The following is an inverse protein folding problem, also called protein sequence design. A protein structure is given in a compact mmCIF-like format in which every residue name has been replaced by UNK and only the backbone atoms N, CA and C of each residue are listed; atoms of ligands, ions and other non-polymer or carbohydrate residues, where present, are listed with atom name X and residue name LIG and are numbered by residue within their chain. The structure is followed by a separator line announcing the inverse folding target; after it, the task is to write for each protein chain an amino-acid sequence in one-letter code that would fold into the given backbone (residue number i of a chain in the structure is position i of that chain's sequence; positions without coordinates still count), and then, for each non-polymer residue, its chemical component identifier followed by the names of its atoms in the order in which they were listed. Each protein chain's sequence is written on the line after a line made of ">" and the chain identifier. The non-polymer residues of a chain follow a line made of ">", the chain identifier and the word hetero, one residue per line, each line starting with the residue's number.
data_IF_665731976481
#
_entry.id   IF_665731976481
#
_cell.length_a   1.000
_cell.length_b   1.000
_cell.length_c   1.000
_cell.angle_alpha   90.00
_cell.angle_beta   90.00
_cell.angle_gamma   90.00
#
_symmetry.space_group_name_H-M   'P 1'
#
loop_
_entity.id
_entity.type
_entity.pdbx_description
1 polymer ?
#
# COMPACT_ATOMS: atom_id res chain seq x y z
N UNK A 1 -3.31 -20.58 9.62
CA UNK A 1 -2.38 -20.83 8.40
C UNK A 1 -1.20 -21.66 7.88
N UNK A 2 -0.95 -22.94 9.08
CA UNK A 2 0.19 -23.95 8.99
C UNK A 2 -0.49 -24.53 7.86
N UNK A 3 -1.79 -25.10 7.62
CA UNK A 3 -2.67 -26.01 7.08
C UNK A 3 -2.70 -25.41 5.35
N UNK A 4 -2.51 -23.49 5.21
CA UNK A 4 -2.89 -23.37 3.87
C UNK A 4 -1.36 -23.62 3.11
N UNK A 5 -0.41 -23.11 4.01
CA UNK A 5 1.27 -23.38 3.05
C UNK A 5 1.79 -24.82 3.34
N UNK A 6 1.02 -25.91 3.94
CA UNK A 6 1.60 -27.51 3.80
C UNK A 6 1.69 -27.80 2.07
N UNK A 7 0.41 -27.35 1.33
CA UNK A 7 0.66 -27.89 0.16
C UNK A 7 1.96 -27.14 -0.73
N UNK A 8 2.39 -26.27 -0.09
CA UNK A 8 3.43 -25.48 -1.11
C UNK A 8 4.69 -25.97 -0.42
N UNK A 9 4.73 -26.22 0.78
CA UNK A 9 5.70 -27.25 1.08
C UNK A 9 6.85 -28.37 0.45
N UNK A 10 5.26 -28.66 -0.01
CA UNK A 10 5.56 -30.68 -0.46
C UNK A 10 6.35 -30.43 -2.18
N UNK A 11 6.10 -29.07 -2.59
CA UNK A 11 6.74 -28.64 -3.76
C UNK A 11 7.80 -28.78 -3.84
N UNK A 12 8.89 -28.88 -4.40
CA UNK A 12 10.62 -28.73 -4.66
C UNK A 12 10.57 -27.73 -5.02
N UNK A 13 10.15 -27.22 -6.39
CA UNK A 13 10.43 -25.85 -6.70
C UNK A 13 9.94 -24.71 -5.85
N UNK A 14 8.99 -24.41 -4.86
CA UNK A 14 8.67 -23.64 -4.27
C UNK A 14 9.72 -24.05 -2.78
N UNK A 15 10.45 -24.78 -2.58
CA UNK A 15 11.18 -24.74 -1.54
C UNK A 15 12.61 -24.54 -2.74
N UNK A 16 12.79 -24.88 -3.23
CA UNK A 16 14.11 -23.74 -4.43
C UNK A 16 14.18 -22.69 -4.45
N UNK A 17 12.59 -22.21 -4.93
CA UNK A 17 12.44 -20.98 -4.83
C UNK A 17 12.84 -19.80 -3.27
N UNK A 18 12.21 -20.52 -2.35
CA UNK A 18 12.73 -20.22 -1.03
C UNK A 18 14.21 -20.05 -0.31
N UNK A 19 14.74 -20.78 -0.79
CA UNK A 19 16.28 -20.90 -0.43
C UNK A 19 17.23 -20.13 -1.32
N UNK A 20 16.52 -19.88 -2.80
CA UNK A 20 17.13 -18.78 -3.89
C UNK A 20 17.16 -17.46 -3.36
N UNK A 21 15.83 -16.99 -2.48
CA UNK A 21 15.61 -15.88 -2.13
C UNK A 21 16.00 -15.52 -0.76
N UNK A 22 16.21 -17.02 0.21
CA UNK A 22 16.59 -16.34 1.57
C UNK A 22 18.53 -16.00 1.37
N UNK A 23 19.15 -17.11 0.44
CA UNK A 23 20.47 -16.99 0.06
C UNK A 23 20.88 -15.66 -0.87
N UNK A 24 19.85 -14.97 -0.89
CA UNK A 24 19.98 -12.93 -1.94
C UNK A 24 20.53 -13.39 -3.25
N UNK A 25 20.08 -14.62 -3.67
CA UNK A 25 20.36 -15.14 -5.16
C UNK A 25 19.19 -14.49 -6.14
N UNK A 26 19.53 -13.22 -6.66
CA UNK A 26 18.52 -12.20 -7.63
C UNK A 26 19.20 -12.30 -9.14
N UNK A 27 18.12 -11.99 -9.90
CA UNK A 27 16.99 -12.20 -9.81
C UNK A 27 16.55 -13.92 -10.21
N UNK A 28 15.47 -14.11 -9.35
CA UNK A 28 15.15 -15.51 -9.78
C UNK A 28 13.42 -15.39 -10.54
N UNK A 29 13.33 -16.22 -11.74
CA UNK A 29 12.58 -16.54 -12.25
C UNK A 29 11.46 -18.09 -12.53
N UNK A 30 10.51 -17.70 -12.31
CA UNK A 30 9.14 -18.79 -11.70
C UNK A 30 8.74 -18.55 -13.32
N UNK A 31 8.88 -19.45 -13.47
CA UNK A 31 8.08 -19.55 -15.06
C UNK A 31 6.28 -20.87 -15.10
N UNK A 32 5.33 -20.58 -15.56
CA UNK A 32 4.38 -21.76 -15.28
C UNK A 32 3.20 -21.54 -14.29
N UNK A 33 3.37 -21.01 -13.40
CA UNK A 33 2.57 -20.88 -12.66
C UNK A 33 1.15 -20.14 -13.36
N UNK A 34 -0.01 -20.52 -12.42
CA UNK A 34 -1.32 -20.10 -12.93
C UNK A 34 -1.45 -18.68 -11.43
N UNK A 35 -2.06 -17.92 -12.27
CA UNK A 35 -2.26 -16.98 -11.24
C UNK A 35 -2.49 -17.37 -9.77
N UNK A 36 -3.91 -17.90 -9.57
CA UNK A 36 -3.82 -18.04 -7.95
C UNK A 36 -2.74 -18.55 -7.52
N UNK A 37 -2.09 -19.52 -7.69
CA UNK A 37 -0.78 -20.37 -7.25
C UNK A 37 0.03 -19.03 -7.34
N UNK A 38 -0.08 -17.89 -8.13
CA UNK A 38 1.13 -16.66 -8.06
C UNK A 38 1.54 -16.13 -6.45
N UNK A 39 -0.11 -15.97 -6.07
CA UNK A 39 -0.57 -15.09 -4.86
C UNK A 39 -0.04 -15.86 -3.46
N UNK A 40 -0.57 -16.99 -4.04
CA UNK A 40 -0.10 -18.11 -3.01
C UNK A 40 1.04 -18.39 -2.45
N UNK A 41 2.36 -18.65 -3.60
CA UNK A 41 3.66 -18.38 -3.51
C UNK A 41 4.05 -17.28 -2.60
N UNK A 42 3.81 -15.98 -3.16
CA UNK A 42 4.62 -14.82 -2.59
C UNK A 42 4.07 -14.88 -0.77
N UNK A 43 2.74 -15.28 -0.39
CA UNK A 43 2.81 -15.16 0.63
C UNK A 43 2.97 -16.35 1.44
N UNK A 44 3.18 -17.39 0.59
CA UNK A 44 4.33 -18.48 1.58
C UNK A 44 5.66 -18.11 1.65
N UNK A 45 6.11 -16.82 1.10
CA UNK A 45 7.49 -16.13 1.75
C UNK A 45 7.26 -14.95 2.40
N UNK A 46 5.76 -15.03 3.04
CA UNK A 46 5.88 -13.75 4.36
C UNK A 46 6.95 -13.47 4.99
N UNK A 47 7.38 -14.64 5.83
CA UNK A 47 8.49 -14.80 6.72
C UNK A 47 9.98 -14.20 6.07
N UNK A 48 10.14 -14.13 5.02
CA UNK A 48 11.88 -13.87 4.51
C UNK A 48 11.54 -12.16 4.24
N UNK A 49 10.37 -11.08 4.66
CA UNK A 49 10.76 -9.56 4.37
C UNK A 49 9.30 -9.08 5.39
N UNK A 50 9.82 -7.94 5.73
CA UNK A 50 8.88 -7.26 6.17
C UNK A 50 8.16 -6.46 5.47
N UNK A 51 8.86 -6.15 4.44
CA UNK A 51 8.20 -5.38 2.95
C UNK A 51 8.13 -6.00 1.63
N UNK A 52 7.00 -6.48 1.31
CA UNK A 52 6.86 -6.82 -0.24
C UNK A 52 6.19 -6.28 -1.13
N UNK A 53 6.95 -5.72 -2.34
CA UNK A 53 6.28 -4.94 -3.28
C UNK A 53 6.08 -5.92 -4.52
N UNK A 54 4.58 -5.68 -4.68
CA UNK A 54 4.19 -6.76 -5.80
C UNK A 54 4.03 -5.27 -6.83
N UNK A 55 4.88 -5.70 -8.22
CA UNK A 55 4.69 -4.58 -9.62
C UNK A 55 3.90 -5.99 -10.32
N UNK A 56 2.93 -4.65 -11.22
CA UNK A 56 2.37 -5.46 -12.03
C UNK A 56 1.93 -4.30 -13.43
N UNK A 57 1.85 -4.92 -14.37
CA UNK A 57 2.03 -3.64 -15.77
C UNK A 57 0.66 -3.16 -15.68
N UNK A 58 -0.61 -3.01 -15.32
CA UNK A 58 -1.47 -2.48 -15.11
C UNK A 58 -2.64 -2.18 -14.24
N UNK A 59 -3.58 -1.61 -13.87
CA UNK A 59 -4.09 -1.36 -12.74
C UNK A 59 -5.39 -1.76 -12.62
N UNK A 60 -5.80 -2.52 -13.59
CA UNK A 60 -6.98 -4.06 -13.62
C UNK A 60 -6.35 -5.09 -12.92
N UNK A 61 -5.19 -5.50 -13.09
CA UNK A 61 -4.16 -6.56 -12.90
C UNK A 61 -3.82 -5.99 -11.09
N UNK A 62 -3.90 -4.67 -11.22
CA UNK A 62 -2.88 -4.45 -9.39
C UNK A 62 -4.64 -5.04 -8.86
N UNK A 63 -5.70 -4.10 -9.06
CA UNK A 63 -6.70 -4.41 -8.48
C UNK A 63 -7.33 -5.96 -8.01
N UNK A 64 -7.66 -7.00 -9.49
CA UNK A 64 -7.76 -7.96 -9.35
C UNK A 64 -6.70 -8.80 -8.37
N UNK A 65 -5.14 -8.65 -8.27
CA UNK A 65 -4.29 -9.15 -7.55
C UNK A 65 -4.75 -8.90 -5.88
N UNK A 66 -5.07 -7.70 -6.01
CA UNK A 66 -4.94 -6.72 -4.69
C UNK A 66 -6.94 -7.94 -3.98
N UNK A 67 -7.61 -7.88 -4.49
CA UNK A 67 -8.38 -8.76 -4.11
C UNK A 67 -8.25 -10.38 -3.65
N UNK A 68 -7.31 -10.76 -4.72
CA UNK A 68 -7.03 -12.11 -4.60
C UNK A 68 -6.03 -12.59 -3.46
N UNK A 69 -5.43 -11.62 -3.77
CA UNK A 69 -4.01 -11.81 -2.14
C UNK A 69 -5.08 -11.34 -0.79
N UNK A 70 -6.00 -10.43 -0.81
CA UNK A 70 -6.78 -10.25 0.48
C UNK A 70 -7.09 -11.44 1.13
N UNK A 71 -7.30 -12.61 0.13
CA UNK A 71 -7.79 -13.82 0.88
C UNK A 71 -6.56 -14.44 1.82
N UNK A 72 -5.40 -14.03 1.93
CA UNK A 72 -4.10 -14.32 2.24
C UNK A 72 -3.42 -13.51 3.34
N UNK A 73 -3.92 -12.31 3.15
CA UNK A 73 -3.03 -11.16 4.17
C UNK A 73 -3.83 -10.39 4.05
N UNK A 74 -4.36 -9.80 4.79
CA UNK A 74 -5.57 -8.61 5.39
C UNK A 74 -4.42 -7.43 5.05
N UNK A 75 -3.19 -7.29 5.52
CA UNK A 75 -2.26 -6.14 5.61
C UNK A 75 -2.08 -5.80 4.62
N UNK A 76 -2.38 -6.22 3.12
CA UNK A 76 -1.90 -5.74 1.95
C UNK A 76 -2.47 -4.07 1.41
N UNK A 77 -1.86 -3.17 0.78
CA UNK A 77 -2.31 -1.99 0.53
C UNK A 77 -2.26 -2.16 -1.52
N UNK A 78 -2.79 -1.28 -1.65
CA UNK A 78 -2.85 -0.95 -3.21
C UNK A 78 -1.85 0.30 -3.25
N UNK A 79 -1.38 0.69 -4.05
CA UNK A 79 -0.15 2.18 -3.87
C UNK A 79 -1.15 2.23 -5.97
N UNK A 80 -1.67 3.27 -6.09
CA UNK A 80 -2.28 3.48 -7.54
C UNK A 80 -1.21 4.45 -8.47
N UNK A 81 -1.45 4.78 -9.73
CA UNK A 81 -0.81 5.99 -10.08
C UNK A 81 -1.28 7.37 -9.79
N UNK A 82 -1.06 8.29 -10.05
CA UNK A 82 -1.41 9.64 -9.71
C UNK A 82 -2.37 9.81 -10.86
N UNK A 83 -1.91 9.73 -12.17
CA UNK A 83 -2.76 10.16 -13.62
C UNK A 83 -3.49 9.35 -14.02
N UNK A 84 -4.49 9.21 -13.29
CA UNK A 84 -5.69 8.41 -13.73
C UNK A 84 -6.35 9.22 -14.74
N UNK A 85 -6.25 9.69 -16.37
CA UNK A 85 -6.47 10.35 -17.33
C UNK A 85 -7.79 10.23 -17.71
N UNK A 86 -8.89 9.42 -16.38
CA UNK A 86 -9.97 8.76 -16.94
C UNK A 86 -10.98 9.64 -15.86
N UNK A 87 -11.14 10.89 -16.54
CA UNK A 87 -13.09 11.37 -16.33
C UNK A 87 -12.58 11.87 -15.12
N UNK A 88 -13.11 13.17 -14.70
CA UNK A 88 -14.28 14.43 -13.76
C UNK A 88 -13.26 14.60 -12.46
N UNK A 89 -12.61 15.01 -12.84
CA UNK A 89 -12.34 16.31 -12.20
C UNK A 89 -11.83 16.22 -10.27
N UNK A 90 -12.98 16.57 -9.36
CA UNK A 90 -12.24 16.43 -7.96
C UNK A 90 -12.61 15.77 -6.97
N UNK A 91 -13.43 14.23 -7.66
CA UNK A 91 -14.11 13.46 -6.21
C UNK A 91 -13.24 12.21 -6.51
N UNK A 92 -12.26 11.99 -7.78
CA UNK A 92 -11.14 10.96 -7.76
C UNK A 92 -10.12 11.20 -7.26
N UNK A 93 -9.44 12.30 -7.49
CA UNK A 93 -8.12 12.64 -7.00
C UNK A 93 -8.09 12.58 -5.63
N UNK A 94 -9.25 12.85 -4.90
CA UNK A 94 -8.63 12.81 -3.38
C UNK A 94 -8.92 11.04 -2.99
N UNK A 95 -9.47 10.44 -3.61
CA UNK A 95 -9.94 8.78 -3.02
C UNK A 95 -8.09 8.56 -3.66
N UNK A 96 -7.52 8.84 -4.91
CA UNK A 96 -6.24 8.23 -5.23
C UNK A 96 -5.14 9.16 -4.20
N UNK A 97 -5.29 10.31 -3.97
CA UNK A 97 -4.18 10.53 -2.35
C UNK A 97 -4.37 9.68 -1.50
N UNK A 98 -5.51 9.54 -0.84
CA UNK A 98 -6.35 8.76 -0.11
C UNK A 98 -5.25 7.40 -0.22
N UNK A 99 -5.54 6.42 -0.99
CA UNK A 99 -5.07 5.32 -1.07
C UNK A 99 -3.52 5.05 -0.90
N UNK A 100 -2.94 6.25 -1.76
CA UNK A 100 -1.72 6.58 -1.87
C UNK A 100 -0.76 6.90 -0.04
N UNK A 101 -1.64 7.58 0.63
CA UNK A 101 -1.63 7.65 1.75
C UNK A 101 -1.51 6.35 2.89
N UNK A 102 -2.81 5.76 2.72
CA UNK A 102 -2.62 4.84 3.32
C UNK A 102 -1.24 3.60 3.09
N UNK A 103 -1.34 3.71 2.36
CA UNK A 103 0.32 2.79 1.62
C UNK A 103 1.39 3.13 1.99
N UNK A 104 1.65 4.81 2.37
CA UNK A 104 2.86 4.99 2.45
C UNK A 104 2.70 5.03 4.27
N UNK A 105 1.47 5.01 5.16
CA UNK A 105 1.23 5.25 6.12
C UNK A 105 1.54 3.64 6.75
N UNK A 106 1.23 2.64 5.96
CA UNK A 106 1.62 0.66 6.38
C UNK A 106 3.26 1.11 6.02
N UNK A 107 3.47 1.23 5.31
CA UNK A 107 5.11 1.11 4.98
C UNK A 107 5.72 1.62 6.19
N UNK A 108 5.26 2.83 6.70
CA UNK A 108 5.80 3.63 8.25
C UNK A 108 5.56 2.68 9.43
N UNK A 109 4.88 1.87 9.37
CA UNK A 109 4.36 1.07 11.08
C UNK A 109 5.49 0.04 10.36
N UNK A 110 5.21 -0.50 12.01
CA UNK A 110 6.38 -1.84 12.37
C UNK A 110 5.36 -3.08 12.14
N UNK A 111 4.73 -3.26 11.25
CA UNK A 111 3.93 -4.13 10.87
C UNK A 111 4.13 -4.93 9.46
N UNK A 112 4.69 -5.74 8.88
CA UNK A 112 4.69 -6.38 8.00
C UNK A 112 3.80 -5.86 6.69
N UNK A 113 4.06 -5.50 5.55
CA UNK A 113 3.09 -5.19 4.96
C UNK A 113 3.45 -5.39 3.43
N UNK A 114 2.37 -6.28 2.76
CA UNK A 114 2.13 -6.36 1.17
C UNK A 114 1.53 -4.98 0.32
N UNK A 115 2.73 -4.46 -0.46
CA UNK A 115 2.07 -3.21 -1.29
C UNK A 115 1.78 -3.70 -2.92
N UNK A 116 0.35 -3.60 -3.65
CA UNK A 116 0.24 -4.14 -4.79
C UNK A 116 0.53 -2.70 -5.61
N UNK A 117 1.24 -2.43 -6.57
CA UNK A 117 1.33 -1.31 -7.70
C UNK A 117 1.66 -1.62 -9.03
N UNK A 118 1.49 -0.47 -9.82
CA UNK A 118 1.80 -0.44 -10.79
C UNK A 118 3.51 -0.12 -11.19
N UNK A 119 3.86 -0.45 -12.72
CA UNK A 119 5.32 0.45 -13.07
C UNK A 119 5.05 2.25 -13.02
N UNK A 120 4.14 2.20 -13.93
CA UNK A 120 3.34 3.64 -13.52
C UNK A 120 3.29 4.20 -12.39
N UNK A 121 2.81 3.87 -11.55
CA UNK A 121 2.58 4.41 -10.14
C UNK A 121 3.78 4.45 -9.50
N UNK A 122 4.74 3.40 -9.61
CA UNK A 122 6.34 3.76 -9.30
C UNK A 122 7.45 4.21 -9.48
N UNK A 123 6.96 4.75 -10.88
CA UNK A 123 7.53 6.07 -11.52
C UNK A 123 7.41 7.18 -10.97
N UNK A 124 5.80 7.43 -10.43
CA UNK A 124 5.37 8.60 -9.67
C UNK A 124 6.20 9.11 -8.80
N UNK A 125 6.75 10.75 -9.09
CA UNK A 125 7.03 11.42 -7.84
C UNK A 125 6.12 11.16 -6.86
N UNK A 126 7.07 10.98 -5.52
CA UNK A 126 6.34 10.71 -4.09
C UNK A 126 7.10 11.74 -3.34
N UNK A 127 6.28 11.81 -2.40
CA UNK A 127 6.61 13.13 -0.84
C UNK A 127 7.93 12.29 -0.29
N UNK A 128 8.62 12.85 -0.57
CA UNK A 128 9.92 11.90 0.67
C UNK A 128 9.31 12.14 2.42
N UNK A 129 9.45 10.82 2.44
CA UNK A 129 9.32 9.80 3.90
C UNK A 129 9.18 10.73 5.25
N UNK A 130 10.74 11.65 5.25
CA UNK A 130 10.68 12.66 6.35
C UNK A 130 9.69 14.27 5.91
N UNK A 131 9.66 14.30 4.80
CA UNK A 131 7.90 15.44 4.88
C UNK A 131 6.90 14.99 5.62
N UNK A 132 6.58 13.62 5.11
CA UNK A 132 4.97 12.82 5.34
C UNK A 132 5.40 12.92 6.73
N UNK A 133 6.09 12.32 7.21
CA UNK A 133 6.47 11.99 8.95
C UNK A 133 6.25 13.50 9.80
N UNK A 134 6.83 14.79 8.87
CA UNK A 134 6.78 16.30 9.40
C UNK A 134 5.56 16.67 9.69
N UNK A 135 4.40 16.29 8.59
CA UNK A 135 3.53 17.13 8.71
C UNK A 135 2.02 16.61 9.23
N UNK A 136 2.77 15.07 9.96
CA UNK A 136 1.35 13.89 10.18
C UNK A 136 1.15 14.84 11.68
N UNK A 137 0.06 14.98 11.87
CA UNK A 137 -0.81 15.29 12.78
C UNK A 137 -1.39 14.23 13.67
N UNK A 138 -1.03 13.62 14.88
CA UNK A 138 -1.57 12.75 16.04
C UNK A 138 -2.44 13.76 17.51
N UNK A 139 -3.84 12.91 17.32
CA UNK A 139 -4.44 13.91 18.41
C UNK A 139 -5.01 12.28 19.05
N UNK A 140 -4.45 12.72 20.52
CA UNK A 140 -5.18 11.89 21.54
C UNK A 140 -6.23 11.95 22.64
N UNK A 141 -7.12 11.30 22.70
CA UNK A 141 -8.25 11.39 23.48
C UNK A 141 -7.70 12.40 25.02
N UNK A 142 -7.69 13.28 25.34
CA UNK A 142 -7.52 14.45 26.60
C UNK A 142 -6.48 15.47 25.89
N UNK A 143 -6.00 15.45 24.88
CA UNK A 143 -5.12 16.55 24.25
C UNK A 143 -5.62 18.18 24.38
N UNK A 144 -5.11 18.94 24.63
CA UNK A 144 -5.64 20.47 24.77
C UNK A 144 -4.82 21.18 23.02
N UNK A 145 -6.28 20.75 22.15
CA UNK A 145 -5.78 21.58 21.06
C UNK A 145 -6.12 23.48 21.11
N UNK A 146 -4.97 23.92 20.41
CA UNK A 146 -5.11 25.01 20.07
C UNK A 146 -6.05 25.13 19.24
N UNK A 147 -7.37 26.07 18.08
CA UNK A 147 -7.75 25.53 17.06
C UNK A 147 -7.82 26.72 16.00
N UNK A 148 -6.86 27.97 16.65
CA UNK A 148 -6.09 28.36 15.68
C UNK A 148 -5.13 27.68 14.80
N UNK A 149 -4.15 27.63 16.39
CA UNK A 149 -2.97 26.65 15.34
C UNK A 149 -3.19 25.32 14.22
N UNK A 150 -4.22 24.52 14.53
CA UNK A 150 -4.36 23.61 14.20
C UNK A 150 -5.03 23.98 12.85
N UNK A 151 -6.08 24.94 12.57
CA UNK A 151 -5.96 25.36 11.56
C UNK A 151 -5.28 26.29 10.19
N UNK A 152 -4.31 27.03 10.89
CA UNK A 152 -3.46 27.08 10.20
C UNK A 152 -2.44 25.86 9.53
N UNK A 153 -2.16 25.00 10.82
CA UNK A 153 -1.65 23.72 9.93
C UNK A 153 -2.56 22.81 9.18
N UNK A 154 -4.10 22.63 9.15
CA UNK A 154 -4.30 22.15 8.27
C UNK A 154 -4.20 22.81 7.00
N UNK A 155 -4.76 23.82 7.04
CA UNK A 155 -4.24 24.75 5.65
C UNK A 155 -3.18 24.74 4.98
N UNK A 156 -2.39 24.77 5.88
CA UNK A 156 -0.81 24.53 5.26
C UNK A 156 -0.48 22.99 4.57
N UNK A 157 -0.95 22.14 5.03
CA UNK A 157 -1.12 21.03 4.58
C UNK A 157 -2.18 20.42 3.12
N UNK A 158 -2.97 21.57 2.63
CA UNK A 158 -3.35 21.48 1.88
C UNK A 158 -5.07 21.25 2.31
N UNK A 159 -5.67 21.05 3.68
CA UNK A 159 -6.84 21.11 4.25
C UNK A 159 -7.74 22.25 3.22
N UNK A 160 -8.90 22.41 2.78
CA UNK A 160 -10.15 22.93 3.14
C UNK A 160 -10.66 23.18 3.89
N UNK A 161 -10.77 24.64 4.21
CA UNK A 161 -11.81 25.18 5.55
C UNK A 161 -13.26 25.12 4.62
N UNK A 162 -14.00 24.64 5.25
CA UNK A 162 -15.70 24.41 4.52
C UNK A 162 -16.05 24.87 5.87
N UNK A 163 -17.89 25.51 5.59
CA UNK A 163 -18.67 25.10 6.69
C UNK A 163 -19.13 23.96 7.42
N UNK A 164 -19.09 22.97 5.97
CA UNK A 164 -19.53 21.55 6.43
C UNK A 164 -18.87 20.55 5.98
N UNK A 165 -17.99 19.98 6.60
CA UNK A 165 -17.44 18.65 5.89
C UNK A 165 -18.29 17.19 5.23
N UNK A 166 -17.72 17.59 4.09
CA UNK A 166 -18.11 16.43 3.54
C UNK A 166 -17.57 15.35 2.53
N UNK A 167 -15.98 15.85 2.58
CA UNK A 167 -15.14 14.45 2.14
C UNK A 167 -13.82 14.36 2.71
N UNK A 168 -12.70 13.82 2.51
CA UNK A 168 -11.23 13.74 2.90
C UNK A 168 -10.80 14.91 2.33
N UNK A 169 -10.43 15.49 3.24
CA UNK A 169 -9.11 17.02 2.92
C UNK A 169 -9.67 17.95 2.92
N UNK A 170 -10.83 17.95 3.55
CA UNK A 170 -11.78 19.28 4.40
C UNK A 170 -11.80 18.80 5.92
N UNK A 171 -12.09 20.44 6.50
CA UNK A 171 -12.06 20.75 7.77
C UNK A 171 -12.86 21.59 8.22
N UNK A 172 -13.63 21.68 9.31
CA UNK A 172 -14.93 22.84 9.93
C UNK A 172 -13.98 23.15 11.00
N UNK A 173 -14.25 24.56 11.43
CA UNK A 173 -13.72 25.21 13.09
C UNK A 173 -15.48 26.18 13.22
#
# INVERSE_FOLDING_TARGET
>A
METLLAPLREMEEYTQLRLAVDKGETPVTVVGGMEAQKCHMIYGMEDLADVRLIVTYNEIRARELLEDYRLYDKNVMYYPAKDLIFYSADVHGSAIVAERLKAIQALAGDKPVTIITTIDAGMDACVPYEKYENQRIRIEPGDLLDLEEMQHKLSAMGYANVSQVESEGEFSV
#
